data_IF_947663196279
#
_entry.id   IF_947663196279
#
_cell.length_a   1.000
_cell.length_b   1.000
_cell.length_c   1.000
_cell.angle_alpha   90.00
_cell.angle_beta   90.00
_cell.angle_gamma   90.00
#
_symmetry.space_group_name_H-M   'P 1'
#
loop_
_entity.id
_entity.type
_entity.pdbx_description
1 polymer ?
#
# COMPACT_ATOMS: atom_id res chain seq x y z
N UNK A 1 -19.45 -32.46 11.52
CA UNK A 1 -18.51 -31.11 12.03
C UNK A 1 -18.59 -30.27 10.68
N UNK A 2 -19.64 -29.03 10.97
CA UNK A 2 -19.69 -28.02 9.96
C UNK A 2 -18.61 -27.46 9.16
N UNK A 3 -17.80 -27.67 7.69
CA UNK A 3 -16.83 -27.07 7.21
C UNK A 3 -17.53 -25.62 6.74
N UNK A 4 -17.20 -24.86 7.89
CA UNK A 4 -17.44 -22.79 7.40
C UNK A 4 -16.32 -22.44 6.33
N UNK A 5 -16.55 -23.42 4.69
CA UNK A 5 -15.97 -22.33 3.76
C UNK A 5 -16.13 -20.84 4.08
N UNK A 6 -15.19 -19.74 4.14
CA UNK A 6 -15.37 -18.35 4.02
C UNK A 6 -16.11 -17.90 2.93
N UNK A 7 -17.03 -17.76 2.94
CA UNK A 7 -18.65 -16.83 2.01
C UNK A 7 -17.61 -16.35 0.65
N UNK A 8 -17.44 -17.16 -0.63
CA UNK A 8 -16.62 -17.15 -1.64
C UNK A 8 -16.79 -15.29 -2.23
N UNK A 9 -16.17 -14.99 -2.53
CA UNK A 9 -16.22 -14.04 -3.21
C UNK A 9 -17.24 -13.59 -4.23
N UNK A 10 -18.14 -14.05 -4.43
CA UNK A 10 -19.68 -14.31 -4.96
C UNK A 10 -20.47 -13.19 -4.13
N UNK A 11 -20.48 -13.48 -2.50
CA UNK A 11 -21.24 -12.81 -1.81
C UNK A 11 -20.95 -11.56 -0.92
N UNK A 12 -19.92 -10.57 -1.68
CA UNK A 12 -19.55 -9.34 -1.26
C UNK A 12 -20.33 -8.29 -2.43
N UNK A 13 -20.96 -7.43 -1.48
CA UNK A 13 -21.75 -6.31 -1.92
C UNK A 13 -20.67 -5.09 -2.04
N UNK A 14 -20.45 -5.05 -3.34
CA UNK A 14 -19.44 -4.32 -3.42
C UNK A 14 -19.88 -3.01 -4.34
N UNK A 15 -21.19 -2.71 -4.54
CA UNK A 15 -22.49 -1.74 -4.51
C UNK A 15 -21.59 -0.39 -4.63
N UNK A 16 -21.80 -0.08 -2.99
CA UNK A 16 -20.54 1.03 -2.11
C UNK A 16 -19.52 1.78 -2.48
N UNK A 17 -18.60 0.76 -3.16
CA UNK A 17 -17.12 0.92 -3.40
C UNK A 17 -17.13 2.23 -5.10
N UNK A 18 -18.25 2.01 -5.61
CA UNK A 18 -18.15 2.10 -7.19
C UNK A 18 -19.25 3.47 -7.45
N UNK A 19 -20.38 3.21 -6.54
CA UNK A 19 -21.70 4.11 -6.45
C UNK A 19 -21.34 5.81 -6.68
N UNK A 20 -22.32 6.39 -7.46
CA UNK A 20 -21.91 7.76 -7.45
C UNK A 20 -22.11 8.63 -6.16
N UNK A 21 -21.23 9.49 -5.38
CA UNK A 21 -21.33 9.84 -3.72
C UNK A 21 -21.44 11.12 -3.88
N UNK A 22 -22.59 12.08 -3.42
CA UNK A 22 -22.69 13.32 -3.18
C UNK A 22 -21.69 13.69 -2.54
N UNK A 23 -21.01 15.14 -2.97
CA UNK A 23 -19.69 15.76 -1.80
C UNK A 23 -20.12 15.82 -0.65
N UNK A 24 -21.37 16.51 -0.70
CA UNK A 24 -21.72 17.08 0.73
C UNK A 24 -21.88 15.52 1.49
N UNK A 25 -21.93 14.86 1.33
CA UNK A 25 -22.22 13.36 2.09
C UNK A 25 -20.58 13.11 2.54
N UNK A 26 -19.86 13.11 1.89
CA UNK A 26 -18.00 13.19 2.05
C UNK A 26 -17.51 14.22 3.33
N UNK A 27 -18.25 14.84 3.05
CA UNK A 27 -17.57 15.95 3.93
C UNK A 27 -18.06 16.00 5.46
N UNK A 28 -19.38 15.76 5.44
CA UNK A 28 -20.41 15.64 6.58
C UNK A 28 -19.45 14.15 7.14
N UNK A 29 -18.98 13.32 6.70
CA UNK A 29 -18.53 12.07 7.35
C UNK A 29 -16.99 12.26 7.90
N UNK A 30 -16.26 12.88 7.18
CA UNK A 30 -14.86 13.64 6.76
C UNK A 30 -14.99 14.14 8.67
N UNK A 31 -16.15 15.31 8.62
CA UNK A 31 -15.84 15.78 10.11
C UNK A 31 -16.25 15.82 11.16
N UNK A 32 -17.06 14.10 11.37
CA UNK A 32 -17.45 13.13 11.92
C UNK A 32 -16.20 12.44 12.26
N UNK A 33 -15.86 11.72 11.68
CA UNK A 33 -14.07 11.28 11.74
C UNK A 33 -13.07 11.78 12.43
N UNK A 34 -13.09 13.07 11.83
CA UNK A 34 -12.14 14.12 12.19
C UNK A 34 -12.71 14.48 14.10
N UNK A 35 -13.93 14.58 14.53
CA UNK A 35 -14.24 14.82 15.65
C UNK A 35 -14.12 13.35 16.44
N UNK A 36 -14.30 12.25 15.93
CA UNK A 36 -14.15 11.21 17.13
C UNK A 36 -13.00 10.13 17.18
N UNK A 37 -11.86 10.53 16.25
CA UNK A 37 -10.35 10.07 15.87
C UNK A 37 -9.94 10.80 15.67
N UNK A 38 -10.07 11.76 15.33
CA UNK A 38 -9.06 13.23 15.39
C UNK A 38 -8.00 13.25 13.84
N UNK A 39 -8.53 12.04 13.17
CA UNK A 39 -7.93 11.64 11.79
C UNK A 39 -8.20 13.43 11.17
N UNK A 40 -7.51 13.88 10.58
CA UNK A 40 -8.16 14.98 9.84
C UNK A 40 -7.84 14.86 8.33
N UNK A 41 -9.26 15.24 7.71
CA UNK A 41 -9.09 15.32 6.23
C UNK A 41 -8.11 16.74 5.54
N UNK A 42 -7.13 16.68 5.68
CA UNK A 42 -6.53 18.02 5.91
C UNK A 42 -4.78 17.59 4.56
N UNK A 43 -4.27 18.68 4.16
CA UNK A 43 -3.30 18.57 2.86
C UNK A 43 -2.23 18.36 3.98
N UNK A 44 -1.19 17.26 4.40
CA UNK A 44 -0.30 16.88 4.90
C UNK A 44 0.67 18.26 4.71
N UNK A 45 0.85 19.11 5.77
CA UNK A 45 1.63 20.04 6.38
C UNK A 45 3.00 20.22 5.37
N UNK A 46 3.63 18.46 5.18
CA UNK A 46 4.58 17.99 4.15
C UNK A 46 4.19 18.56 2.85
N UNK A 47 3.30 18.04 2.31
CA UNK A 47 3.34 18.82 0.75
C UNK A 47 3.26 20.05 1.00
N UNK A 48 2.68 20.65 1.37
CA UNK A 48 2.64 22.72 1.43
C UNK A 48 3.91 22.94 1.33
N UNK A 49 4.53 22.21 2.58
CA UNK A 49 6.31 22.48 2.91
C UNK A 49 7.14 22.44 1.62
N UNK A 50 7.02 21.37 0.85
CA UNK A 50 7.82 20.70 -0.02
C UNK A 50 7.30 21.63 -1.31
N UNK A 51 6.30 22.14 -1.85
CA UNK A 51 6.02 23.11 -2.51
C UNK A 51 6.42 24.40 -2.29
N UNK A 52 6.45 24.88 -1.22
CA UNK A 52 6.68 26.29 -0.54
C UNK A 52 8.62 26.06 -0.76
N UNK A 53 9.21 24.75 -0.23
CA UNK A 53 10.78 25.02 -0.46
C UNK A 53 11.61 24.90 -1.97
N UNK A 54 10.31 24.02 -2.81
CA UNK A 54 10.57 24.21 -4.19
C UNK A 54 10.38 25.50 -4.82
N UNK A 55 9.84 26.02 -4.80
CA UNK A 55 9.17 27.78 -4.57
C UNK A 55 10.42 28.54 -4.68
N UNK A 56 10.91 28.18 -3.28
CA UNK A 56 11.77 29.30 -2.54
C UNK A 56 13.46 28.71 -2.82
N UNK A 57 13.71 27.83 -3.53
CA UNK A 57 15.33 27.03 -3.62
C UNK A 57 15.11 27.21 -4.94
N UNK A 58 14.60 26.59 -6.02
CA UNK A 58 14.53 27.03 -7.32
C UNK A 58 13.97 27.67 -7.78
N UNK A 59 12.49 28.25 -7.74
CA UNK A 59 11.65 29.24 -8.13
C UNK A 59 12.42 30.51 -8.15
N UNK A 60 12.45 31.21 -6.59
CA UNK A 60 13.02 32.35 -6.20
C UNK A 60 14.59 32.89 -7.00
N UNK A 61 15.69 32.15 -7.08
CA UNK A 61 16.94 32.17 -6.99
C UNK A 61 17.09 32.48 -8.60
N UNK A 62 16.63 31.62 -9.51
CA UNK A 62 16.22 31.39 -10.83
C UNK A 62 15.83 32.64 -11.43
N UNK A 63 14.23 32.85 -11.22
CA UNK A 63 14.07 34.27 -11.41
C UNK A 63 14.74 35.47 -11.04
N UNK A 64 15.88 35.57 -10.01
CA UNK A 64 16.30 36.82 -9.80
C UNK A 64 17.35 36.54 -10.86
N UNK A 65 18.47 35.71 -10.50
CA UNK A 65 19.71 35.05 -11.51
C UNK A 65 19.24 35.64 -12.94
N UNK A 66 18.23 35.20 -13.53
CA UNK A 66 17.98 35.47 -14.78
C UNK A 66 17.22 36.78 -15.16
N UNK A 67 16.93 37.33 -13.83
CA UNK A 67 16.28 39.18 -14.19
C UNK A 67 17.79 39.57 -14.09
N UNK A 68 18.71 39.45 -13.36
CA UNK A 68 19.81 40.32 -13.34
C UNK A 68 20.68 40.26 -14.75
N UNK A 69 20.46 38.65 -15.59
CA UNK A 69 21.16 38.50 -16.93
C UNK A 69 20.88 39.33 -17.78
N UNK A 70 18.90 39.35 -18.10
CA UNK A 70 18.38 40.12 -18.73
C UNK A 70 18.51 42.07 -18.95
N UNK A 71 19.42 42.19 -17.57
CA UNK A 71 19.79 43.97 -18.26
C UNK A 71 21.04 43.86 -18.80
N UNK A 72 22.05 42.66 -18.86
CA UNK A 72 23.34 43.22 -19.33
C UNK A 72 23.58 42.71 -20.82
N UNK A 73 22.70 41.58 -20.94
CA UNK A 73 22.60 40.50 -21.98
C UNK A 73 21.09 40.72 -23.27
N UNK A 74 20.25 41.08 -22.84
CA UNK A 74 19.48 41.69 -23.82
C UNK A 74 17.78 40.84 -23.72
N UNK A 75 17.44 41.06 -24.72
CA UNK A 75 15.82 40.70 -24.77
C UNK A 75 15.59 39.20 -24.50
N UNK A 76 16.29 37.93 -25.35
CA UNK A 76 16.79 36.70 -25.51
C UNK A 76 16.80 36.59 -23.73
N UNK A 77 17.70 36.47 -23.12
CA UNK A 77 17.66 36.41 -21.34
C UNK A 77 16.26 36.40 -21.14
N UNK A 78 15.83 37.64 -21.53
CA UNK A 78 14.56 38.06 -20.49
C UNK A 78 13.33 37.03 -20.85
N UNK A 79 13.38 36.70 -22.46
CA UNK A 79 12.31 35.23 -22.67
C UNK A 79 12.95 34.31 -22.07
N UNK A 80 14.25 33.64 -22.17
CA UNK A 80 14.43 32.67 -21.10
C UNK A 80 14.29 32.63 -19.19
N UNK A 81 14.02 33.75 -18.84
CA UNK A 81 14.23 33.94 -17.59
C UNK A 81 12.07 34.00 -17.44
N UNK A 82 11.49 34.31 -18.06
CA UNK A 82 10.42 33.93 -18.63
C UNK A 82 9.67 32.73 -18.47
N UNK A 83 10.28 31.76 -19.57
CA UNK A 83 9.67 30.55 -19.91
C UNK A 83 10.51 29.73 -18.56
N UNK A 84 11.54 30.08 -17.80
CA UNK A 84 11.51 29.27 -16.60
C UNK A 84 10.76 29.23 -15.48
N UNK A 85 10.17 30.67 -15.50
CA UNK A 85 9.66 31.45 -14.66
C UNK A 85 8.29 30.49 -14.56
N UNK A 86 7.30 30.26 -15.70
CA UNK A 86 6.11 29.68 -16.20
C UNK A 86 6.57 28.31 -15.94
N UNK A 87 7.61 27.82 -16.16
CA UNK A 87 7.63 26.30 -16.13
C UNK A 87 7.71 26.02 -14.47
N UNK A 88 8.11 26.58 -13.96
CA UNK A 88 8.34 26.53 -12.31
C UNK A 88 6.68 26.60 -11.58
N UNK A 89 6.04 27.75 -12.25
CA UNK A 89 4.49 27.86 -11.76
C UNK A 89 3.75 26.66 -12.23
N UNK A 90 4.14 26.06 -13.38
CA UNK A 90 3.27 25.03 -14.03
C UNK A 90 3.87 24.09 -13.16
N UNK A 91 5.09 23.42 -12.78
CA UNK A 91 5.37 22.39 -11.46
C UNK A 91 4.51 22.65 -10.66
N UNK A 92 5.07 23.30 -10.11
CA UNK A 92 3.92 23.83 -8.68
C UNK A 92 2.55 23.73 -8.74
N UNK A 93 2.04 24.16 -9.38
CA UNK A 93 0.56 24.26 -9.95
C UNK A 93 0.31 22.41 -10.01
N UNK A 94 0.91 21.61 -10.86
CA UNK A 94 1.20 20.03 -10.87
C UNK A 94 1.14 19.69 -9.36
N UNK A 95 1.76 20.06 -8.41
CA UNK A 95 2.75 19.23 -7.37
C UNK A 95 1.27 19.94 -6.70
N UNK A 96 0.92 20.90 -6.65
CA UNK A 96 -0.30 21.14 -5.91
C UNK A 96 -2.01 20.91 -6.25
N UNK A 97 -1.81 20.31 -7.62
CA UNK A 97 -3.02 19.80 -7.91
C UNK A 97 -2.86 18.02 -7.49
N UNK A 98 -1.65 17.18 -7.71
CA UNK A 98 -1.40 16.24 -7.61
C UNK A 98 -1.66 15.66 -5.83
N UNK A 99 -1.28 16.68 -5.06
CA UNK A 99 -1.52 16.52 -3.62
C UNK A 99 -3.13 17.12 -2.98
N UNK A 100 -3.71 18.12 -4.21
CA UNK A 100 -5.26 17.99 -3.54
C UNK A 100 -6.44 17.24 -4.48
N UNK A 101 -5.51 16.29 -5.37
CA UNK A 101 -6.06 14.85 -5.58
C UNK A 101 -5.62 14.40 -4.65
N UNK A 102 -4.92 13.89 -4.20
CA UNK A 102 -4.14 12.85 -3.43
C UNK A 102 -5.15 13.30 -1.76
N UNK A 103 -5.39 14.30 -1.73
CA UNK A 103 -6.03 14.47 -0.43
C UNK A 103 -7.78 14.58 -0.80
N UNK A 104 -8.30 14.54 -1.63
CA UNK A 104 -9.69 14.72 -2.02
C UNK A 104 -9.97 12.73 -2.44
N UNK A 105 -9.33 12.36 -2.86
CA UNK A 105 -9.27 10.56 -2.83
C UNK A 105 -9.28 10.14 -1.55
N UNK A 106 -8.56 10.69 -0.16
CA UNK A 106 -8.40 9.78 1.09
C UNK A 106 -10.16 10.11 1.79
N UNK A 107 -10.73 11.09 1.55
CA UNK A 107 -12.02 11.03 2.22
C UNK A 107 -12.99 10.19 1.75
N UNK A 108 -13.54 10.47 0.06
CA UNK A 108 -14.03 9.67 -0.60
C UNK A 108 -14.17 8.00 -0.43
N UNK A 109 -12.80 7.67 -0.44
CA UNK A 109 -12.52 6.33 -0.43
C UNK A 109 -12.57 5.68 1.27
N UNK A 110 -12.55 6.68 2.28
CA UNK A 110 -13.03 6.35 3.45
C UNK A 110 -14.26 5.93 3.95
N UNK A 111 -14.97 7.14 3.05
CA UNK A 111 -16.95 7.06 3.01
C UNK A 111 -17.36 5.78 2.26
N UNK A 112 -16.49 5.39 1.21
CA UNK A 112 -16.57 3.87 0.57
C UNK A 112 -16.71 3.17 1.37
N UNK A 113 -15.48 2.83 2.01
CA UNK A 113 -14.88 1.71 2.59
C UNK A 113 -16.26 1.17 3.82
N UNK A 114 -16.37 2.10 5.02
CA UNK A 114 -17.00 2.17 5.77
C UNK A 114 -18.43 1.52 5.36
N UNK A 115 -19.32 2.59 4.50
CA UNK A 115 -20.19 1.61 3.53
C UNK A 115 -19.76 0.44 2.88
N UNK A 116 -19.18 -0.16 2.71
CA UNK A 116 -19.00 -1.32 2.12
C UNK A 116 -18.63 -2.39 3.07
N UNK A 117 -18.10 -2.01 4.45
CA UNK A 117 -18.25 -2.81 5.39
C UNK A 117 -19.36 -3.05 6.33
N UNK A 118 -20.31 -1.81 6.16
CA UNK A 118 -21.45 -1.86 6.59
C UNK A 118 -21.90 -3.09 6.10
N UNK A 119 -22.49 -2.37 4.47
CA UNK A 119 -23.04 -3.39 3.65
C UNK A 119 -23.10 -5.01 3.70
N UNK A 120 -21.89 -5.31 4.55
CA UNK A 120 -21.30 -6.80 4.10
C UNK A 120 -20.48 -7.24 5.72
N UNK A 121 -21.12 -6.76 6.51
CA UNK A 121 -21.50 -6.81 7.91
C UNK A 121 -19.49 -6.98 8.28
N UNK A 122 -18.55 -6.28 8.11
CA UNK A 122 -17.32 -6.07 8.37
C UNK A 122 -16.98 -4.94 8.95
N UNK A 123 -16.10 -5.14 9.90
CA UNK A 123 -15.49 -3.55 10.73
C UNK A 123 -14.35 -2.49 9.69
N UNK A 124 -14.86 -1.78 9.90
CA UNK A 124 -14.15 -0.77 9.46
C UNK A 124 -13.29 0.00 10.67
N UNK A 125 -12.03 -0.12 10.18
CA UNK A 125 -11.21 0.93 10.82
C UNK A 125 -10.45 1.86 10.71
N UNK A 126 -10.42 3.38 10.05
CA UNK A 126 -9.65 4.26 9.59
C UNK A 126 -8.32 4.37 10.21
N UNK A 127 -8.11 4.37 10.94
CA UNK A 127 -6.59 4.46 11.79
C UNK A 127 -6.54 3.39 12.57
N UNK A 128 -5.56 2.18 12.56
CA UNK A 128 -5.27 1.86 13.78
C UNK A 128 -3.28 1.95 14.01
N UNK A 129 -3.07 2.78 15.15
CA UNK A 129 -1.86 2.83 15.00
C UNK A 129 -0.81 1.30 15.94
N UNK A 130 0.10 1.68 15.70
CA UNK A 130 0.77 0.28 15.81
C UNK A 130 0.22 -1.05 16.09
N UNK A 131 -0.22 -1.31 14.83
CA UNK A 131 -0.57 -2.72 14.68
C UNK A 131 0.37 -3.80 14.87
N UNK A 132 -0.32 -5.03 15.60
CA UNK A 132 0.45 -5.86 16.33
C UNK A 132 0.27 -7.35 15.44
N UNK A 133 0.87 -7.57 14.43
CA UNK A 133 1.08 -8.62 13.72
C UNK A 133 2.38 -8.93 13.28
N UNK A 134 2.93 -10.28 13.71
CA UNK A 134 3.89 -11.11 13.47
C UNK A 134 4.82 -10.82 11.65
N UNK A 135 3.94 -10.60 10.87
CA UNK A 135 4.61 -10.19 9.67
C UNK A 135 5.22 -9.22 9.25
N UNK A 136 7.25 -9.15 8.84
CA UNK A 136 8.38 -8.60 8.95
C UNK A 136 8.21 -7.43 8.56
N UNK A 137 6.85 -7.14 8.22
CA UNK A 137 6.78 -5.06 7.66
C UNK A 137 6.40 -4.61 9.04
N UNK A 138 5.71 -5.41 9.90
CA UNK A 138 4.83 -4.61 11.28
C UNK A 138 6.07 -4.13 12.36
N UNK A 139 7.12 -4.99 12.16
CA UNK A 139 8.22 -4.54 13.07
C UNK A 139 9.14 -3.46 12.55
N UNK A 140 8.55 -2.68 11.43
CA UNK A 140 9.89 -1.85 10.87
C UNK A 140 9.70 -0.33 11.08
N UNK A 141 10.39 0.53 11.20
CA UNK A 141 10.25 1.48 11.36
C UNK A 141 9.88 2.25 12.89
N UNK A 142 9.39 3.10 13.05
CA UNK A 142 8.39 4.04 13.88
C UNK A 142 7.34 4.51 13.19
N UNK A 143 6.10 5.19 14.25
CA UNK A 143 4.84 5.83 13.46
C UNK A 143 4.25 4.69 12.67
N UNK A 144 4.09 3.77 13.20
CA UNK A 144 3.48 2.67 12.11
C UNK A 144 2.16 2.65 12.68
N UNK A 145 1.86 2.62 11.40
CA UNK A 145 -0.39 3.50 11.47
C UNK A 145 -0.73 1.95 9.79
N UNK A 146 -1.83 1.33 10.21
CA UNK A 146 -2.49 0.88 9.48
C UNK A 146 -3.73 1.76 9.17
N UNK A 147 -4.29 1.55 8.05
CA UNK A 147 -5.15 3.09 7.04
C UNK A 147 -6.23 2.06 6.60
N UNK A 148 -7.00 2.64 6.61
CA UNK A 148 -8.92 1.99 6.54
C UNK A 148 -8.87 -0.10 6.56
N UNK A 149 -8.52 -0.32 7.08
CA UNK A 149 -8.07 -1.51 7.54
C UNK A 149 -10.08 -1.80 7.64
N UNK A 150 -10.19 -3.01 6.51
CA UNK A 150 -11.68 -3.83 6.87
C UNK A 150 -11.24 -5.03 7.70
N UNK A 151 -11.99 -5.62 8.52
CA UNK A 151 -11.83 -6.36 9.49
C UNK A 151 -12.98 -7.69 9.03
N UNK A 152 -12.38 -8.84 8.99
CA UNK A 152 -13.64 -10.06 8.95
C UNK A 152 -14.21 -10.57 10.19
N UNK A 153 -14.85 -10.16 10.89
CA UNK A 153 -14.97 -10.98 11.54
C UNK A 153 -15.38 -12.60 11.89
N UNK A 154 -14.49 -13.01 13.09
CA UNK A 154 -14.28 -14.19 13.17
C UNK A 154 -13.91 -15.16 12.01
N UNK A 155 -13.32 -14.60 10.80
CA UNK A 155 -12.48 -15.10 10.05
C UNK A 155 -10.95 -15.26 10.08
N UNK A 156 -10.74 -14.03 11.05
CA UNK A 156 -9.30 -13.30 11.35
C UNK A 156 -8.82 -12.60 10.02
N UNK A 157 -9.27 -12.72 9.01
CA UNK A 157 -8.69 -12.03 7.37
C UNK A 157 -9.23 -10.46 7.69
N UNK A 158 -8.25 -9.66 7.33
CA UNK A 158 -7.79 -8.36 7.20
C UNK A 158 -7.15 -7.65 5.94
N UNK A 159 -7.55 -6.74 5.80
CA UNK A 159 -7.35 -5.82 4.51
C UNK A 159 -6.85 -4.55 4.87
N UNK A 160 -5.51 -3.84 4.53
CA UNK A 160 -5.95 -2.68 5.00
C UNK A 160 -4.09 -1.85 3.96
N UNK A 161 -4.18 -0.78 4.39
CA UNK A 161 -3.07 -0.18 3.88
C UNK A 161 -2.44 0.09 4.49
N UNK A 162 -1.11 0.14 4.57
CA UNK A 162 0.31 0.60 6.36
C UNK A 162 1.24 1.41 5.90
N UNK A 163 1.74 1.97 6.86
CA UNK A 163 2.86 3.04 6.90
C UNK A 163 3.62 2.90 7.82
N UNK A 164 5.02 3.53 7.76
CA UNK A 164 6.09 3.95 9.07
C UNK A 164 6.89 4.62 8.63
N UNK A 165 7.78 4.94 9.17
CA UNK A 165 8.45 6.22 8.70
C UNK A 165 9.91 5.23 9.44
N UNK A 166 10.79 5.39 8.39
CA UNK A 166 12.64 5.00 8.51
C UNK A 166 13.28 6.70 8.91
N UNK A 167 14.35 6.34 9.50
CA UNK A 167 15.44 7.53 9.82
C UNK A 167 16.59 6.57 9.20
N UNK A 168 17.03 7.69 8.40
CA UNK A 168 18.04 7.57 7.37
C UNK A 168 19.49 8.18 8.32
N UNK A 169 20.60 8.16 7.24
CA UNK A 169 21.55 9.15 8.25
C UNK A 169 21.08 10.43 8.25
N UNK A 170 21.99 11.50 8.97
CA UNK A 170 21.51 12.26 8.94
C UNK A 170 19.55 12.71 9.68
N UNK A 171 19.74 11.81 9.92
CA UNK A 171 18.46 12.02 10.29
C UNK A 171 16.70 12.41 9.54
N UNK A 172 17.40 12.05 8.55
CA UNK A 172 16.14 11.87 7.06
C UNK A 172 15.06 11.08 7.77
N UNK A 173 13.98 11.61 7.27
CA UNK A 173 12.92 10.61 7.54
C UNK A 173 12.32 10.02 6.42
N UNK A 174 12.25 9.07 5.87
CA UNK A 174 11.68 8.68 5.03
C UNK A 174 10.33 7.96 5.50
N UNK A 175 9.01 8.30 4.55
CA UNK A 175 7.26 7.35 4.72
C UNK A 175 7.48 5.79 3.92
N UNK A 176 7.27 4.81 3.88
CA UNK A 176 7.18 3.74 3.42
C UNK A 176 5.55 3.70 3.57
N UNK A 177 5.07 3.01 2.28
CA UNK A 177 3.84 2.52 2.10
C UNK A 177 3.64 1.07 1.64
N UNK A 178 2.65 0.42 2.25
CA UNK A 178 2.12 -0.69 2.04
C UNK A 178 0.48 -0.52 1.68
N UNK A 179 0.21 -1.98 0.81
CA UNK A 179 -1.11 -2.17 1.16
C UNK A 179 -0.48 -3.85 1.71
N UNK A 180 -1.72 -4.46 2.39
CA UNK A 180 -1.77 -5.65 2.55
C UNK A 180 -3.12 -6.36 3.36
N UNK A 181 -2.93 -7.80 2.71
CA UNK A 181 -3.85 -8.83 3.43
C UNK A 181 -3.13 -9.86 4.32
N UNK A 182 -4.41 -10.26 5.37
CA UNK A 182 -3.36 -11.28 6.08
C UNK A 182 -4.84 -12.22 6.63
N UNK A 183 -4.92 -13.29 7.02
CA UNK A 183 -5.51 -14.60 7.35
C UNK A 183 -4.86 -15.54 7.96
N UNK A 184 -5.53 -15.85 9.53
CA UNK A 184 -5.87 -16.92 9.94
C UNK A 184 -5.42 -18.11 9.24
N UNK A 185 -4.27 -19.16 9.20
CA UNK A 185 -4.84 -20.22 8.71
C UNK A 185 -5.30 -21.37 9.21
N UNK A 186 -6.55 -22.17 8.61
CA UNK A 186 -7.06 -23.14 9.13
C UNK A 186 -5.92 -24.30 9.44
N UNK A 187 -4.58 -24.52 8.88
CA UNK A 187 -3.96 -25.55 9.10
C UNK A 187 -2.59 -25.36 9.38
N UNK A 188 -1.73 -26.14 9.95
CA UNK A 188 -0.09 -25.67 9.59
C UNK A 188 0.50 -25.45 8.22
N UNK A 189 1.28 -24.86 8.43
CA UNK A 189 1.83 -24.48 7.42
C UNK A 189 3.53 -24.20 7.93
N UNK A 190 4.69 -24.46 7.10
CA UNK A 190 5.66 -23.91 7.52
C UNK A 190 5.97 -22.63 7.07
N UNK A 191 6.96 -21.93 8.10
CA UNK A 191 7.31 -20.50 8.19
C UNK A 191 8.19 -19.97 6.48
N UNK A 192 7.59 -19.27 5.72
CA UNK A 192 8.31 -18.96 4.78
C UNK A 192 7.86 -17.64 4.00
N UNK A 193 9.05 -17.10 3.55
CA UNK A 193 8.55 -15.89 2.89
C UNK A 193 8.75 -16.20 0.84
N UNK A 194 7.74 -15.65 0.23
CA UNK A 194 8.21 -15.56 -1.12
C UNK A 194 8.05 -14.26 -1.95
N UNK A 195 9.26 -13.15 -2.51
CA UNK A 195 9.17 -12.12 -2.79
C UNK A 195 9.40 -12.39 -4.05
N UNK A 196 8.73 -11.52 -4.89
CA UNK A 196 7.99 -10.79 -6.14
C UNK A 196 9.07 -10.26 -7.17
N UNK A 197 10.16 -10.38 -7.26
CA UNK A 197 11.21 -9.28 -8.38
C UNK A 197 10.15 -8.09 -8.96
N UNK A 198 8.75 -8.33 -9.20
CA UNK A 198 8.44 -7.07 -9.98
C UNK A 198 7.79 -6.54 -8.41
N UNK A 199 7.46 -6.59 -7.33
CA UNK A 199 7.17 -5.60 -6.03
C UNK A 199 8.52 -5.03 -5.30
N UNK A 200 9.17 -4.32 -6.27
CA UNK A 200 10.30 -3.81 -5.76
C UNK A 200 9.57 -2.56 -4.67
N UNK A 201 10.12 -3.07 -3.20
CA UNK A 201 10.09 -2.03 -2.52
C UNK A 201 9.52 -2.41 -0.90
N UNK A 202 8.98 -3.42 -0.93
CA UNK A 202 8.61 -4.41 0.81
C UNK A 202 10.10 -4.94 1.04
N UNK A 203 10.39 -5.85 -0.16
CA UNK A 203 11.37 -6.53 0.08
C UNK A 203 13.22 -5.97 -0.63
N UNK A 204 13.33 -4.77 -0.17
CA UNK A 204 14.54 -4.18 0.07
C UNK A 204 15.38 -5.01 0.66
N UNK A 205 16.73 -5.13 0.77
CA UNK A 205 17.53 -6.33 1.18
C UNK A 205 17.54 -6.97 2.47
N UNK A 206 16.94 -6.12 3.48
CA UNK A 206 16.49 -6.47 5.06
C UNK A 206 15.45 -6.70 5.20
N UNK A 207 14.34 -7.04 4.29
CA UNK A 207 12.92 -8.77 4.62
C UNK A 207 13.67 -9.54 4.24
N UNK A 208 14.64 -9.89 3.63
CA UNK A 208 15.36 -11.37 3.79
C UNK A 208 16.15 -11.56 5.01
N UNK A 209 16.88 -10.71 5.73
CA UNK A 209 17.25 -11.09 6.51
C UNK A 209 16.88 -11.67 7.71
N UNK A 210 16.04 -12.03 7.93
CA UNK A 210 15.55 -13.71 8.41
C UNK A 210 15.95 -14.95 8.10
N UNK A 211 16.26 -14.98 6.78
CA UNK A 211 16.10 -15.97 5.31
C UNK A 211 18.26 -15.56 4.87
N UNK A 212 18.76 -14.19 5.14
CA UNK A 212 19.38 -14.20 4.38
C UNK A 212 20.66 -14.27 4.50
N UNK A 213 20.90 -15.47 5.52
CA UNK A 213 22.16 -16.14 5.42
C UNK A 213 22.11 -17.50 4.52
N UNK A 214 21.04 -17.68 3.90
CA UNK A 214 20.54 -19.13 2.91
C UNK A 214 20.38 -18.26 1.49
N UNK A 215 20.75 -19.72 0.49
CA UNK A 215 19.84 -19.42 -0.95
C UNK A 215 18.88 -19.75 -1.12
N UNK A 216 18.43 -18.69 -1.18
CA UNK A 216 16.82 -18.65 -2.00
C UNK A 216 16.37 -19.88 -3.10
N UNK A 217 15.18 -20.61 -3.19
CA UNK A 217 15.25 -21.51 -4.26
C UNK A 217 13.89 -19.99 -5.25
N UNK A 218 14.77 -20.42 -6.53
CA UNK A 218 14.19 -19.33 -7.35
C UNK A 218 12.83 -20.43 -7.99
N UNK A 219 11.75 -19.54 -8.16
CA UNK A 219 10.67 -19.84 -8.76
C UNK A 219 10.30 -18.81 -9.80
N UNK A 220 9.46 -19.74 -11.23
CA UNK A 220 9.04 -18.59 -12.30
C UNK A 220 7.99 -18.72 -12.64
N UNK A 221 6.96 -18.18 -13.35
CA UNK A 221 6.05 -18.26 -14.42
C UNK A 221 6.35 -18.22 -15.73
N UNK A 222 5.10 -18.92 -17.08
CA UNK A 222 5.69 -18.69 -17.86
C UNK A 222 5.73 -17.48 -18.62
N UNK A 223 4.75 -16.60 -18.00
CA UNK A 223 4.37 -15.10 -18.40
C UNK A 223 5.92 -14.13 -17.95
N UNK A 224 6.72 -15.10 -17.24
CA UNK A 224 8.20 -14.00 -17.07
C UNK A 224 7.79 -13.42 -15.26
N UNK A 225 6.69 -14.10 -14.83
CA UNK A 225 6.66 -13.87 -13.33
C UNK A 225 8.07 -14.51 -12.61
N UNK A 226 8.60 -13.55 -11.84
CA UNK A 226 10.08 -14.73 -11.26
C UNK A 226 10.04 -14.06 -9.20
N UNK A 227 10.18 -14.91 -8.98
CA UNK A 227 10.36 -15.22 -6.86
C UNK A 227 11.34 -15.82 -6.55
N UNK A 228 11.91 -15.51 -5.52
CA UNK A 228 12.67 -16.02 -4.46
C UNK A 228 11.92 -16.36 -3.28
N UNK A 229 11.78 -17.87 -2.91
CA UNK A 229 10.80 -18.69 -1.98
C UNK A 229 12.49 -18.56 -1.12
N UNK A 230 11.85 -18.13 0.05
CA UNK A 230 13.08 -18.65 1.18
C UNK A 230 11.95 -19.37 2.69
N UNK A 231 12.50 -20.34 3.20
CA UNK A 231 12.15 -20.92 3.98
C UNK A 231 13.36 -21.80 4.77
N UNK A 232 13.06 -22.70 5.75
CA UNK A 232 13.84 -23.57 6.40
C UNK A 232 14.49 -24.64 5.75
N UNK A 233 15.77 -25.37 5.47
CA UNK A 233 16.13 -26.25 4.94
C UNK A 233 15.41 -27.66 4.63
N UNK A 234 14.79 -27.91 6.17
CA UNK A 234 13.74 -29.06 6.12
C UNK A 234 12.67 -28.98 5.82
N UNK A 235 12.20 -27.94 5.23
CA UNK A 235 10.67 -27.21 5.23
C UNK A 235 10.63 -26.53 3.44
N UNK A 236 11.66 -26.50 2.88
CA UNK A 236 11.72 -25.88 1.51
C UNK A 236 10.83 -26.64 0.68
N UNK A 237 11.26 -28.17 0.95
CA UNK A 237 10.01 -29.22 -0.42
C UNK A 237 8.98 -28.99 0.03
N UNK A 238 8.26 -28.58 1.58
CA UNK A 238 7.07 -28.37 1.72
C UNK A 238 6.34 -27.18 1.11
N UNK A 239 7.31 -25.96 1.17
CA UNK A 239 7.12 -24.75 1.15
C UNK A 239 6.67 -24.34 -0.32
N UNK A 240 7.67 -25.33 -1.17
CA UNK A 240 7.80 -25.30 -2.54
C UNK A 240 6.34 -26.19 -3.43
N UNK A 241 5.91 -26.86 -2.37
CA UNK A 241 4.60 -27.35 -3.02
C UNK A 241 3.71 -26.24 -3.03
N UNK A 242 3.42 -25.83 -2.21
CA UNK A 242 2.08 -24.77 -2.02
C UNK A 242 2.11 -23.75 -2.98
N UNK A 243 3.33 -23.81 -3.85
CA UNK A 243 3.70 -22.95 -4.80
C UNK A 243 3.25 -23.27 -6.93
N UNK A 244 2.26 -23.63 -6.95
CA UNK A 244 1.79 -24.04 -8.76
C UNK A 244 1.93 -22.76 -9.41
N UNK A 245 2.35 -22.97 -10.53
CA UNK A 245 1.88 -22.30 -11.51
C UNK A 245 1.15 -21.23 -11.57
N UNK A 246 -0.45 -21.43 -11.17
CA UNK A 246 -1.31 -20.60 -11.05
C UNK A 246 -1.42 -19.52 -9.94
N UNK A 247 -1.23 -20.27 -8.69
CA UNK A 247 -1.22 -19.31 -7.74
C UNK A 247 0.35 -18.21 -7.65
N UNK A 248 1.33 -18.93 -8.40
CA UNK A 248 2.56 -17.78 -8.63
C UNK A 248 2.05 -17.06 -10.20
N UNK A 249 1.39 -17.38 -10.72
CA UNK A 249 1.02 -16.21 -11.93
C UNK A 249 -0.29 -15.15 -11.08
N UNK A 250 -1.16 -15.64 -10.48
CA UNK A 250 -1.95 -14.75 -9.28
C UNK A 250 -1.33 -14.08 -8.95
N UNK A 251 -0.33 -14.33 -8.12
CA UNK A 251 0.80 -13.21 -7.15
C UNK A 251 1.50 -12.34 -8.17
N UNK A 252 1.88 -12.72 -9.33
CA UNK A 252 2.69 -12.17 -10.38
C UNK A 252 2.00 -11.11 -11.08
N UNK A 253 0.74 -11.76 -11.00
CA UNK A 253 -0.09 -10.50 -12.19
C UNK A 253 -0.39 -9.12 -10.78
N UNK A 254 -0.55 -9.19 -9.83
CA UNK A 254 -0.49 -7.71 -8.98
C UNK A 254 0.57 -7.77 -8.15
N UNK A 255 2.07 -8.16 -8.78
CA UNK A 255 3.15 -8.27 -8.01
C UNK A 255 2.87 -7.87 -6.65
N UNK A 256 2.95 -9.13 -5.94
CA UNK A 256 2.77 -9.90 -4.43
C UNK A 256 3.71 -10.40 -3.72
N UNK A 257 3.93 -10.09 -2.55
CA UNK A 257 5.23 -11.00 -1.75
C UNK A 257 4.24 -11.33 -0.72
N UNK A 258 4.64 -12.54 -0.41
CA UNK A 258 3.37 -13.80 0.29
C UNK A 258 5.00 -13.84 2.18
N UNK A 259 4.05 -14.12 2.88
CA UNK A 259 4.81 -14.66 4.36
C UNK A 259 3.87 -15.75 4.53
N UNK A 260 4.02 -16.16 5.32
CA UNK A 260 3.88 -17.36 6.50
C UNK A 260 4.60 -17.28 7.61
N UNK A 261 3.79 -17.08 8.57
CA UNK A 261 4.46 -16.59 9.88
C UNK A 261 3.79 -16.46 11.37
N UNK A 262 3.57 -17.59 12.25
CA UNK A 262 3.07 -17.88 13.34
C UNK A 262 1.63 -18.20 13.14
N UNK A 263 1.35 -19.03 11.90
CA UNK A 263 0.30 -19.66 11.40
C UNK A 263 -0.75 -18.46 10.95
N UNK A 264 0.02 -17.60 10.07
CA UNK A 264 -0.75 -16.49 9.37
C UNK A 264 -0.10 -16.53 7.66
N UNK A 265 -1.34 -16.14 6.85
CA UNK A 265 -0.72 -15.76 5.50
C UNK A 265 -0.82 -14.11 5.87
N UNK A 266 0.27 -13.61 5.13
CA UNK A 266 0.36 -12.00 4.89
C UNK A 266 0.64 -12.11 3.11
N UNK A 267 -0.05 -11.59 2.85
CA UNK A 267 0.51 -10.60 1.20
C UNK A 267 0.43 -9.40 1.17
N UNK A 268 1.55 -8.74 0.69
CA UNK A 268 1.95 -7.44 0.86
C UNK A 268 2.58 -6.79 -0.69
N UNK A 269 1.94 -5.48 -0.83
CA UNK A 269 1.97 -4.78 -2.15
C UNK A 269 2.57 -3.15 -1.98
N UNK A 270 3.32 -3.05 -3.11
CA UNK A 270 3.56 -1.92 -2.95
C UNK A 270 2.75 -0.63 -3.45
N UNK A 271 1.16 -1.34 -3.71
CA UNK A 271 0.38 -0.63 -4.23
C UNK A 271 -0.86 -1.15 -2.75
N UNK A 272 -1.61 -0.34 -2.95
CA UNK A 272 -2.96 -0.02 -2.08
C UNK A 272 -3.69 -1.39 -2.29
N UNK A 273 -3.72 -1.88 -1.08
CA UNK A 273 -4.95 -2.98 -1.22
C UNK A 273 -6.39 -2.45 -0.85
N UNK A 274 -6.71 -1.86 0.03
CA UNK A 274 -7.63 -1.77 0.81
C UNK A 274 -8.00 -0.01 -0.22
N UNK A 275 -9.00 -0.59 -1.25
CA UNK A 275 -9.26 0.14 -2.42
C UNK A 275 -10.51 0.36 -2.29
N UNK A 276 -10.86 1.31 -3.90
CA UNK A 276 -12.41 1.33 -4.08
C UNK A 276 -12.84 0.35 -5.37
N UNK A 277 -11.34 -0.42 -5.49
CA UNK A 277 -11.72 -1.62 -6.98
C UNK A 277 -12.30 -2.30 -6.35
N UNK A 278 -13.42 -3.18 -6.72
CA UNK A 278 -13.80 -4.54 -6.99
C UNK A 278 -13.06 -5.73 -6.61
N UNK A 279 -12.27 -5.74 -8.17
CA UNK A 279 -11.69 -6.35 -8.76
C UNK A 279 -10.30 -7.44 -7.66
N UNK A 280 -9.79 -5.82 -6.95
CA UNK A 280 -9.06 -5.97 -6.06
C UNK A 280 -9.46 -6.99 -4.58
N UNK A 281 -10.52 -6.33 -3.74
CA UNK A 281 -11.32 -7.15 -2.98
C UNK A 281 -11.60 -8.85 -3.43
N UNK A 282 -12.19 -9.15 -4.55
CA UNK A 282 -12.49 -10.45 -5.17
C UNK A 282 -11.20 -11.18 -5.17
N UNK A 283 -10.02 -10.74 -5.72
CA UNK A 283 -8.94 -11.26 -5.75
C UNK A 283 -8.28 -11.75 -4.41
N UNK A 284 -8.03 -10.82 -3.37
CA UNK A 284 -7.70 -10.71 -2.28
C UNK A 284 -8.64 -11.96 -1.66
N UNK A 285 -9.88 -12.15 -1.44
CA UNK A 285 -10.47 -13.60 -1.18
C UNK A 285 -10.22 -15.05 -1.91
N UNK A 286 -10.19 -14.87 -3.34
CA UNK A 286 -9.85 -16.22 -3.73
C UNK A 286 -8.09 -16.03 -3.58
N UNK A 287 -7.54 -15.69 -3.84
CA UNK A 287 -5.77 -15.94 -3.42
C UNK A 287 -5.88 -16.28 -2.10
N UNK A 288 -6.43 -15.89 -0.94
CA UNK A 288 -6.59 -16.14 0.34
C UNK A 288 -6.76 -17.32 0.60
N UNK A 289 -8.06 -17.85 -0.08
CA UNK A 289 -8.92 -19.09 0.06
C UNK A 289 -8.44 -20.77 -1.24
N UNK A 290 -7.47 -20.07 -1.94
CA UNK A 290 -6.54 -20.93 -2.75
C UNK A 290 -5.16 -21.31 -2.33
N UNK A 291 -5.03 -20.27 -1.03
CA UNK A 291 -3.69 -20.30 0.16
C UNK A 291 -3.93 -21.28 0.94
N UNK A 292 -5.51 -20.94 1.53
CA UNK A 292 -5.83 -21.85 2.65
C UNK A 292 -6.01 -23.87 2.09
N UNK A 293 -6.89 -23.59 1.05
CA UNK A 293 -6.82 -25.22 0.26
C UNK A 293 -5.38 -25.86 0.09
N UNK A 294 -4.58 -25.44 -0.40
CA UNK A 294 -3.09 -25.25 -0.65
C UNK A 294 -2.48 -25.93 0.69
N UNK A 295 -2.57 -25.48 2.35
CA UNK A 295 -2.20 -25.63 3.11
C UNK A 295 -3.06 -26.85 3.38
N UNK A 296 -3.76 -26.62 3.48
CA UNK A 296 -5.05 -28.53 3.86
C UNK A 296 -4.43 -29.34 2.89
N UNK A 297 -4.27 -29.12 1.93
CA UNK A 297 -3.83 -30.88 0.90
C UNK A 297 -2.44 -30.92 1.56
N UNK A 298 -1.44 -29.84 1.85
CA UNK A 298 0.24 -30.03 1.93
C UNK A 298 0.41 -31.41 2.62
#
# INVERSE_FOLDING_TARGET
MSSNSPAGADALDVHSLTESVVLSTVTTHARRLESESGIRAGVSRFDIGCAVVIVLLVGVPTSVLFGIMSLDQGYIWAIAAAVISIATVAICIRVLLAASRHNREAPELRYRLERFAADNELDYVPEEPEPKHPGQIFSRGQDRVAHNLIRWPGEGLEVANYSYVTSGYRGIRSVWQWGYATAQLDSPAPALLLAGKKNKGAFDDRITALFDIRTPTRLSTPDGGRFELWAWPRDIDVARRLFDESLLSQLAARAIDLEIVDGRVFLFSNRPLSTSDPDTWTWILETVQTIQDRVASS
#
